data_IF_290769628837
#
_entry.id   IF_290769628837
#
_cell.length_a   1.000
_cell.length_b   1.000
_cell.length_c   1.000
_cell.angle_alpha   90.00
_cell.angle_beta   90.00
_cell.angle_gamma   90.00
#
_symmetry.space_group_name_H-M   'P 1'
#
loop_
_entity.id
_entity.type
_entity.pdbx_description
1 polymer ?
#
# COMPACT_ATOMS: atom_id res chain seq x y z
N UNK A 1 5.74 26.08 15.10
CA UNK A 1 5.88 24.93 14.72
C UNK A 1 4.84 23.96 14.83
N UNK A 2 3.80 23.62 14.58
CA UNK A 2 2.44 23.11 14.80
C UNK A 2 2.81 21.99 15.44
N UNK A 3 2.04 21.48 16.66
CA UNK A 3 2.14 20.01 17.23
C UNK A 3 1.68 18.93 16.54
N UNK A 4 2.48 17.89 16.45
CA UNK A 4 2.02 16.77 15.84
C UNK A 4 0.90 15.50 16.70
N UNK A 5 0.26 15.24 16.43
CA UNK A 5 -0.04 14.46 17.37
C UNK A 5 -0.55 13.08 16.12
N UNK A 6 -0.49 11.57 17.06
CA UNK A 6 -1.28 10.68 16.38
C UNK A 6 -2.16 9.73 17.18
N UNK A 7 -2.92 9.44 16.67
CA UNK A 7 -3.92 8.30 17.01
C UNK A 7 -3.61 6.67 16.94
N UNK A 8 -2.94 6.42 18.22
CA UNK A 8 -1.81 5.42 17.89
C UNK A 8 -2.87 4.16 17.52
N UNK A 9 -4.37 4.07 17.72
CA UNK A 9 -5.28 2.82 17.36
C UNK A 9 -5.40 2.90 16.06
N UNK A 10 -5.88 4.02 15.34
CA UNK A 10 -5.37 4.29 13.87
C UNK A 10 -4.18 3.83 13.05
N UNK A 11 -3.14 4.35 14.17
CA UNK A 11 -1.61 3.73 13.59
C UNK A 11 -1.81 1.84 13.38
N UNK A 12 -2.07 1.50 14.34
CA UNK A 12 -2.32 -0.04 14.66
C UNK A 12 -2.97 -0.42 13.41
N UNK A 13 -4.26 0.07 13.41
CA UNK A 13 -4.97 -0.34 12.17
C UNK A 13 -4.56 -0.67 11.01
N UNK A 14 -3.66 0.96 10.58
CA UNK A 14 -2.98 1.34 9.29
C UNK A 14 -1.95 -0.07 8.98
N UNK A 15 -1.41 -0.86 10.16
CA UNK A 15 -0.43 -1.34 10.27
C UNK A 15 -0.71 -2.81 10.11
N UNK A 16 -1.74 -3.57 10.38
CA UNK A 16 -2.66 -4.11 10.27
C UNK A 16 -2.78 -4.59 8.66
N UNK A 17 -3.56 -3.40 8.40
CA UNK A 17 -4.09 -3.63 7.00
C UNK A 17 -2.67 -3.51 6.11
N UNK A 18 -1.66 -3.26 6.20
CA UNK A 18 -0.14 -3.13 5.63
C UNK A 18 0.01 -4.90 5.44
N UNK A 19 -0.29 -5.54 6.74
CA UNK A 19 0.47 -6.75 6.90
C UNK A 19 -0.53 -8.05 6.18
N UNK A 20 -1.64 -7.43 6.62
CA UNK A 20 -2.77 -7.91 5.32
C UNK A 20 -2.88 -8.24 4.04
N UNK A 21 -2.60 -7.14 3.36
CA UNK A 21 -2.31 -6.53 1.82
C UNK A 21 -0.92 -7.60 1.66
N UNK A 22 0.23 -8.24 2.46
CA UNK A 22 1.61 -8.44 2.18
C UNK A 22 0.73 -9.90 2.23
N UNK A 23 -0.05 -10.31 3.29
CA UNK A 23 -0.11 -11.68 3.52
C UNK A 23 -1.50 -12.08 2.18
N UNK A 24 -2.42 -11.97 1.94
CA UNK A 24 -3.41 -11.60 0.92
C UNK A 24 -2.39 -12.02 -0.60
N UNK A 25 -1.37 -10.66 -0.66
CA UNK A 25 -1.00 -11.00 -2.16
C UNK A 25 0.33 -12.63 -1.73
N UNK A 26 0.61 -12.83 -1.18
CA UNK A 26 1.85 -14.25 -0.70
C UNK A 26 1.05 -15.14 -1.56
N UNK A 27 -0.13 -15.14 -0.85
CA UNK A 27 -0.92 -16.50 -1.24
C UNK A 27 -2.02 -16.58 -2.35
N UNK A 28 -2.54 -15.41 -2.95
CA UNK A 28 -2.82 -15.05 -4.16
C UNK A 28 -1.85 -15.00 -5.28
N UNK A 29 -0.57 -14.73 -5.27
CA UNK A 29 0.30 -14.68 -5.85
C UNK A 29 0.67 -16.14 -6.55
N UNK A 30 0.33 -17.44 -5.85
CA UNK A 30 0.45 -18.53 -6.68
C UNK A 30 -0.18 -18.59 -7.06
N UNK A 31 -2.07 -18.41 -6.89
CA UNK A 31 -2.57 -18.54 -8.10
C UNK A 31 -2.60 -18.03 -9.22
N UNK A 32 -1.98 -17.08 -9.52
CA UNK A 32 -1.64 -16.62 -10.96
C UNK A 32 -0.29 -17.54 -11.62
N UNK A 33 0.21 -17.99 -11.02
CA UNK A 33 1.22 -18.99 -10.82
C UNK A 33 0.72 -20.59 -11.57
N UNK A 34 -0.37 -20.95 -11.12
CA UNK A 34 -0.72 -21.70 -11.41
C UNK A 34 -1.63 -22.11 -12.13
N UNK A 35 -2.60 -20.92 -12.52
CA UNK A 35 -3.61 -20.75 -13.54
C UNK A 35 -2.97 -20.34 -14.89
N UNK A 36 -3.75 -20.35 -16.00
CA UNK A 36 -3.43 -19.99 -17.32
C UNK A 36 -4.29 -19.17 -17.92
N UNK A 37 -3.66 -18.48 -19.15
CA UNK A 37 -5.01 -17.87 -20.17
C UNK A 37 -5.76 -16.69 -19.32
N UNK A 38 -7.09 -17.17 -19.47
CA UNK A 38 -8.16 -15.71 -18.50
C UNK A 38 -7.94 -15.61 -16.97
N UNK A 39 -7.89 -16.91 -16.12
CA UNK A 39 -8.03 -17.25 -14.60
C UNK A 39 -6.37 -16.59 -14.28
N UNK A 40 -5.09 -16.58 -15.16
CA UNK A 40 -4.18 -16.11 -14.86
C UNK A 40 -4.51 -14.74 -14.13
N UNK A 41 -5.10 -14.09 -15.68
CA UNK A 41 -5.57 -13.03 -15.31
C UNK A 41 -6.49 -12.51 -14.64
N UNK A 42 -7.22 -13.01 -14.43
CA UNK A 42 -8.19 -12.39 -12.80
C UNK A 42 -7.48 -12.69 -11.76
N UNK A 43 -6.71 -13.71 -11.45
CA UNK A 43 -6.04 -13.14 -10.20
C UNK A 43 -5.01 -12.10 -9.76
N UNK A 44 -4.14 -12.40 -11.19
CA UNK A 44 -3.23 -11.10 -11.49
C UNK A 44 -3.88 -10.30 -10.99
N UNK A 45 -4.93 -9.54 -11.60
CA UNK A 45 -5.62 -8.47 -11.37
C UNK A 45 -6.65 -8.04 -9.87
N UNK A 46 -6.92 -9.26 -9.76
CA UNK A 46 -7.46 -9.28 -8.08
C UNK A 46 -6.00 -9.00 -7.38
N UNK A 47 -5.29 -9.95 -6.92
CA UNK A 47 -4.17 -9.52 -6.18
C UNK A 47 -3.39 -8.39 -6.40
N UNK A 48 -3.38 -7.62 -7.68
CA UNK A 48 -2.79 -6.22 -7.85
C UNK A 48 -3.79 -4.97 -6.64
N UNK A 49 -4.97 -5.17 -7.07
CA UNK A 49 -6.47 -4.59 -6.44
C UNK A 49 -6.26 -4.89 -5.00
N UNK A 50 -6.00 -5.98 -4.50
CA UNK A 50 -5.38 -5.93 -2.89
C UNK A 50 -4.22 -5.75 -2.43
N UNK A 51 -2.96 -5.61 -3.09
CA UNK A 51 -1.97 -5.12 -2.69
C UNK A 51 -2.50 -3.48 -2.78
N UNK A 52 -3.05 -2.74 -3.96
CA UNK A 52 -3.27 -1.66 -4.49
C UNK A 52 -3.90 -1.18 -3.21
N UNK A 53 -5.16 -1.38 -2.76
CA UNK A 53 -6.30 -1.02 -2.07
C UNK A 53 -5.46 -0.82 -0.73
N UNK A 54 -4.51 -2.09 -0.05
CA UNK A 54 -4.07 -2.21 1.15
C UNK A 54 -2.84 -1.22 1.46
N UNK A 55 -1.80 -1.34 0.08
CA UNK A 55 -1.08 0.41 0.36
C UNK A 55 -1.98 1.35 0.44
N UNK A 56 -2.78 2.08 -0.16
CA UNK A 56 -3.45 2.69 -0.35
C UNK A 56 -4.15 3.03 0.75
N UNK A 57 -4.96 2.38 1.30
CA UNK A 57 -5.58 2.05 2.26
C UNK A 57 -5.00 2.49 3.98
N UNK A 58 -3.99 1.71 3.68
CA UNK A 58 -2.55 1.79 4.79
C UNK A 58 -2.19 3.18 4.93
N UNK A 59 -1.93 3.92 3.84
CA UNK A 59 -2.01 5.46 3.77
C UNK A 59 -2.90 6.38 4.27
N UNK A 60 -4.20 6.52 3.63
CA UNK A 60 -5.14 6.85 3.93
C UNK A 60 -5.58 6.71 5.81
N UNK A 61 -5.92 5.77 6.31
CA UNK A 61 -5.87 5.17 7.20
C UNK A 61 -4.68 5.95 8.45
N UNK A 62 -3.46 5.79 8.26
CA UNK A 62 -2.48 6.91 8.51
C UNK A 62 -2.64 7.90 8.73
N UNK A 63 -3.15 8.95 7.48
CA UNK A 63 -3.21 10.05 7.65
C UNK A 63 -4.79 10.50 8.48
N UNK A 64 -5.79 9.58 8.51
CA UNK A 64 -6.52 9.84 9.76
C UNK A 64 -6.38 9.84 10.90
N UNK A 65 -5.37 9.04 11.22
CA UNK A 65 -4.44 8.96 12.38
C UNK A 65 -3.67 10.36 12.60
N UNK A 66 -3.16 10.76 11.95
CA UNK A 66 -2.72 12.18 11.93
C UNK A 66 -3.44 13.18 12.58
N UNK A 67 -3.01 14.00 13.40
CA UNK A 67 -3.84 15.24 13.90
C UNK A 67 -3.06 16.49 13.92
N UNK A 68 -3.12 17.66 13.83
CA UNK A 68 -2.53 18.99 13.80
C UNK A 68 -3.34 19.51 14.25
N UNK A 69 -4.38 19.61 15.38
CA UNK A 69 -5.66 20.39 15.47
C UNK A 69 -6.39 21.59 14.69
N UNK A 70 -6.45 21.13 13.57
CA UNK A 70 -6.76 21.71 12.27
C UNK A 70 -8.19 20.78 11.72
N UNK A 71 -8.71 21.06 11.12
CA UNK A 71 -9.46 20.20 10.09
C UNK A 71 -8.69 20.16 8.97
N UNK A 72 -8.93 18.49 8.55
CA UNK A 72 -8.37 18.28 7.38
C UNK A 72 -9.18 17.43 6.21
N UNK A 73 -9.46 17.81 4.79
CA UNK A 73 -10.19 17.06 3.77
C UNK A 73 -9.15 16.70 2.94
N UNK A 74 -9.97 16.02 1.81
CA UNK A 74 -8.93 15.63 0.81
C UNK A 74 -9.50 16.20 -0.60
N UNK A 75 -8.82 16.33 -2.03
CA UNK A 75 -9.38 16.33 -2.88
C UNK A 75 -9.95 15.00 -3.34
N UNK A 76 -10.99 14.74 -3.91
CA UNK A 76 -11.43 13.71 -3.97
C UNK A 76 -10.55 12.84 -5.39
N UNK A 77 -10.44 13.62 -6.82
CA UNK A 77 -10.18 13.11 -7.50
C UNK A 77 -8.67 13.23 -7.58
N UNK A 78 -7.70 13.45 -6.47
CA UNK A 78 -6.21 13.27 -6.18
C UNK A 78 -6.53 11.70 -5.43
N UNK A 79 -7.34 11.66 -4.26
CA UNK A 79 -7.39 10.56 -4.03
C UNK A 79 -7.53 9.69 -4.89
N UNK A 80 -8.09 9.37 -5.78
CA UNK A 80 -8.41 8.28 -6.57
C UNK A 80 -7.21 8.07 -7.87
N UNK A 81 -6.31 9.14 -7.96
CA UNK A 81 -5.51 9.19 -8.76
C UNK A 81 -4.13 8.14 -8.06
N UNK A 82 -4.37 7.97 -6.45
CA UNK A 82 -3.36 8.07 -6.18
C UNK A 82 -3.15 6.50 -5.61
N UNK A 83 -4.87 5.80 -5.64
CA UNK A 83 -4.81 4.12 -5.92
C UNK A 83 -4.60 4.05 -7.06
N UNK A 84 -4.91 4.54 -8.20
CA UNK A 84 -4.67 4.33 -9.54
C UNK A 84 -3.23 3.89 -9.55
N UNK A 85 -1.95 4.71 -9.11
CA UNK A 85 -0.60 4.40 -8.97
C UNK A 85 -0.42 3.36 -8.08
N UNK A 86 -1.33 3.29 -7.32
CA UNK A 86 -0.46 1.85 -6.45
C UNK A 86 -1.05 0.38 -6.97
N UNK A 87 -2.06 1.00 -7.61
CA UNK A 87 -2.75 -0.49 -8.36
C UNK A 87 -1.93 -0.78 -9.69
N UNK A 88 -2.01 0.42 -10.23
CA UNK A 88 -0.50 -0.07 -11.44
C UNK A 88 0.68 -1.04 -11.38
N UNK A 89 1.50 0.15 -10.28
CA UNK A 89 2.68 -0.18 -9.56
C UNK A 89 2.19 -2.00 -8.89
N UNK A 90 1.19 -2.23 -8.46
CA UNK A 90 0.83 -3.69 -7.95
C UNK A 90 1.00 -4.61 -9.23
N UNK A 91 0.07 -4.10 -10.18
CA UNK A 91 0.12 -5.29 -11.65
C UNK A 91 1.20 -5.13 -12.13
N UNK A 92 2.03 -4.40 -12.60
CA UNK A 92 3.31 -4.74 -13.27
C UNK A 92 4.27 -5.79 -12.34
N UNK A 93 4.63 -5.14 -10.47
CA UNK A 93 5.20 -5.92 -9.58
C UNK A 93 4.36 -7.20 -9.91
N UNK A 94 3.60 -7.60 -9.98
CA UNK A 94 3.29 -8.89 -9.40
C UNK A 94 3.06 -9.85 -10.99
N UNK A 95 3.46 -8.89 -11.95
CA UNK A 95 3.03 -9.71 -12.88
C UNK A 95 4.82 -10.00 -13.39
N UNK A 96 5.39 -9.34 -13.03
CA UNK A 96 7.13 -9.54 -13.08
C UNK A 96 6.98 -10.96 -12.40
N UNK A 97 7.03 -10.55 -11.10
CA UNK A 97 7.48 -11.47 -10.14
C UNK A 97 6.85 -12.84 -10.45
N UNK A 98 5.93 -12.60 -10.80
CA UNK A 98 5.25 -14.36 -11.57
C UNK A 98 5.43 -15.34 -12.39
N UNK A 99 7.05 -14.75 -13.40
CA UNK A 99 7.25 -15.02 -14.16
C UNK A 99 7.95 -16.03 -14.00
N UNK A 100 8.38 -17.21 -14.92
CA UNK A 100 9.04 -18.13 -14.47
C UNK A 100 10.58 -18.11 -14.13
N UNK A 101 10.90 -17.02 -15.14
CA UNK A 101 12.52 -16.76 -14.90
C UNK A 101 12.57 -15.05 -14.63
N UNK A 102 13.10 -14.72 -13.74
CA UNK A 102 12.99 -12.92 -13.09
C UNK A 102 14.71 -13.25 -12.92
N UNK A 103 15.43 -12.37 -13.94
CA UNK A 103 16.64 -11.78 -13.84
C UNK A 103 16.70 -10.41 -12.82
N UNK A 104 17.90 -10.25 -12.01
CA UNK A 104 18.64 -9.32 -11.68
C UNK A 104 18.23 -8.04 -11.64
N UNK A 105 18.74 -7.75 -13.35
CA UNK A 105 17.97 -6.72 -13.67
C UNK A 105 16.81 -6.36 -14.12
N UNK A 106 16.06 -7.56 -14.18
CA UNK A 106 14.61 -7.16 -14.58
C UNK A 106 14.05 -6.63 -13.20
N UNK A 107 14.45 -7.07 -11.85
CA UNK A 107 14.08 -7.20 -10.91
C UNK A 107 14.27 -5.77 -10.14
N UNK A 108 15.53 -5.58 -10.51
CA UNK A 108 15.76 -4.07 -10.34
C UNK A 108 14.97 -3.18 -10.53
N UNK A 109 14.76 -3.24 -11.99
CA UNK A 109 13.94 -2.00 -12.97
C UNK A 109 12.57 -2.33 -12.20
N UNK A 110 12.11 -2.92 -12.24
CA UNK A 110 10.60 -3.30 -11.75
C UNK A 110 10.50 -2.62 -10.14
N UNK A 111 11.75 -3.04 -9.42
CA UNK A 111 11.87 -2.58 -7.44
C UNK A 111 11.65 -1.12 -8.03
N UNK A 112 12.39 -0.25 -8.76
CA UNK A 112 12.20 1.19 -9.26
C UNK A 112 10.98 1.85 -9.52
N UNK A 113 10.45 1.41 -10.51
CA UNK A 113 8.82 1.54 -11.01
C UNK A 113 8.05 0.77 -9.83
N UNK A 114 7.93 -0.26 -8.80
CA UNK A 114 7.38 -0.49 -8.27
C UNK A 114 7.25 0.48 -7.00
N UNK A 115 8.64 0.99 -6.40
CA UNK A 115 8.99 1.68 -5.76
C UNK A 115 8.51 3.47 -6.27
N UNK A 116 8.93 4.07 -7.11
CA UNK A 116 8.32 4.99 -7.24
C UNK A 116 6.30 5.30 -7.40
N UNK A 117 6.15 3.98 -7.74
CA UNK A 117 4.52 3.69 -7.62
C UNK A 117 3.72 4.12 -7.13
N UNK A 118 4.45 3.58 -5.09
CA UNK A 118 4.46 3.54 -4.10
C UNK A 118 4.72 4.77 -3.48
N UNK A 119 5.92 5.16 -3.71
CA UNK A 119 6.46 7.05 -3.37
C UNK A 119 5.21 8.01 -3.88
N UNK A 120 4.85 7.62 -5.24
CA UNK A 120 3.73 8.77 -6.28
C UNK A 120 2.51 8.59 -5.74
N UNK A 121 2.12 7.54 -5.27
CA UNK A 121 0.71 7.03 -4.62
C UNK A 121 0.87 7.84 -3.06
N UNK A 122 1.80 7.92 -2.00
CA UNK A 122 1.87 8.80 -0.84
C UNK A 122 1.89 10.23 -1.13
N UNK A 123 2.95 10.43 -2.52
CA UNK A 123 2.94 11.85 -2.78
C UNK A 123 1.35 12.52 -3.32
N UNK A 124 1.08 11.41 -3.87
CA UNK A 124 -0.14 12.48 -4.58
C UNK A 124 -1.31 12.37 -3.81
N UNK A 125 -1.47 11.52 -2.46
CA UNK A 125 -2.22 11.22 -1.63
C UNK A 125 -1.86 12.05 -0.58
N UNK A 126 -1.09 12.42 -0.75
CA UNK A 126 -0.37 13.90 0.56
C UNK A 126 -0.68 15.40 -0.50
N UNK A 127 -0.68 15.56 -1.95
CA UNK A 127 -1.08 16.12 -2.37
C UNK A 127 -2.28 16.95 -2.44
N UNK A 128 -3.44 15.50 -2.48
CA UNK A 128 -4.69 15.93 -2.48
C UNK A 128 -4.88 16.04 -0.93
N UNK A 129 -4.30 16.51 0.01
CA UNK A 129 -4.89 16.93 1.17
C UNK A 129 -4.94 18.79 1.39
N UNK A 130 -5.77 18.74 1.88
CA UNK A 130 -6.66 20.32 1.94
C UNK A 130 -6.82 20.52 3.34
N UNK A 131 -6.22 21.80 3.79
CA UNK A 131 -5.66 22.00 5.29
C UNK A 131 -5.28 23.65 5.27
N UNK A 132 -5.76 24.72 6.23
CA UNK A 132 -5.30 25.58 6.23
C UNK A 132 -3.81 25.54 6.88
N UNK A 133 -3.19 25.04 5.97
CA UNK A 133 -1.72 25.31 5.98
C UNK A 133 -0.85 24.92 4.80
N UNK A 134 0.19 25.73 4.52
CA UNK A 134 1.18 24.95 3.10
C UNK A 134 1.74 24.63 4.47
N UNK A 135 2.08 23.51 3.04
CA UNK A 135 3.23 21.88 3.48
C UNK A 135 4.58 22.21 2.66
N UNK A 136 5.02 22.44 3.01
CA UNK A 136 6.76 22.41 2.76
C UNK A 136 7.45 20.70 2.97
N UNK A 137 7.92 20.34 1.87
CA UNK A 137 8.95 19.03 2.15
C UNK A 137 10.51 19.80 2.12
N UNK A 138 10.87 18.65 3.16
CA UNK A 138 12.43 18.33 3.36
C UNK A 138 12.94 17.62 1.89
N UNK A 139 13.78 18.15 0.98
CA UNK A 139 14.29 17.61 -0.36
C UNK A 139 15.09 16.18 0.48
N UNK A 140 16.01 16.31 1.48
CA UNK A 140 16.60 15.00 1.64
C UNK A 140 15.54 14.31 2.33
N UNK A 141 14.74 14.55 2.69
CA UNK A 141 13.94 13.29 3.75
C UNK A 141 12.59 12.55 2.52
N UNK A 142 12.82 13.30 1.44
CA UNK A 142 11.43 13.36 0.66
C UNK A 142 12.54 12.03 -0.22
N UNK A 143 14.18 12.61 -0.93
CA UNK A 143 14.55 11.36 -1.17
C UNK A 143 14.81 9.76 -1.03
N UNK A 144 14.74 10.94 0.47
CA UNK A 144 15.28 9.38 1.60
C UNK A 144 14.15 8.32 1.35
N UNK A 145 12.68 8.25 1.58
CA UNK A 145 11.39 7.87 1.45
C UNK A 145 11.25 7.19 -0.15
N UNK A 146 11.56 8.16 -0.89
CA UNK A 146 11.96 7.53 -2.10
C UNK A 146 12.69 5.93 -2.16
N UNK A 147 13.96 6.29 -1.74
CA UNK A 147 14.99 5.47 -1.90
C UNK A 147 14.63 3.97 -1.09
N UNK A 148 14.00 4.18 0.39
CA UNK A 148 13.03 3.26 1.15
C UNK A 148 12.04 2.12 0.45
N UNK A 149 11.34 3.37 -0.49
CA UNK A 149 10.57 2.49 -1.55
C UNK A 149 10.61 1.58 -2.26
N UNK A 150 11.83 2.06 -3.08
CA UNK A 150 12.35 1.18 -4.17
C UNK A 150 12.70 0.07 -3.32
N UNK A 151 14.06 0.56 -1.88
CA UNK A 151 14.61 -0.85 -1.64
C UNK A 151 13.50 -1.94 -0.94
N UNK A 152 12.53 -1.43 -0.66
CA UNK A 152 11.14 -2.19 0.09
C UNK A 152 10.30 -2.89 -0.71
N UNK A 153 10.45 -2.11 -2.12
CA UNK A 153 9.84 -3.23 -3.41
C UNK A 153 10.63 -3.70 -3.51
N UNK A 154 11.73 -4.12 -4.04
CA UNK A 154 12.79 -5.16 -3.83
C UNK A 154 12.69 -6.49 -2.87
N UNK A 155 12.68 -5.92 -2.22
CA UNK A 155 12.69 -7.04 -0.48
C UNK A 155 11.81 -7.52 -0.50
N UNK A 156 10.41 -7.16 -0.70
CA UNK A 156 8.97 -7.40 -0.79
C UNK A 156 9.30 -8.44 -2.51
N UNK A 157 9.65 -8.20 -3.15
CA UNK A 157 9.33 -8.91 -4.56
C UNK A 157 10.23 -10.13 -4.54
N UNK A 158 11.67 -9.90 -3.95
CA UNK A 158 12.60 -11.15 -3.35
C UNK A 158 11.71 -11.81 -2.46
N UNK A 159 11.23 -11.61 -1.11
CA UNK A 159 10.46 -12.06 -0.46
C UNK A 159 9.57 -13.56 -1.16
N UNK A 160 8.63 -12.97 -2.43
CA UNK A 160 7.56 -13.69 -2.68
C UNK A 160 8.24 -14.51 -3.53
N UNK A 161 9.06 -14.16 -4.22
CA UNK A 161 10.22 -15.81 -5.01
C UNK A 161 10.65 -16.29 -4.51
N UNK A 162 11.05 -15.93 -3.23
CA UNK A 162 11.69 -16.97 -2.09
C UNK A 162 10.62 -17.77 -1.84
N UNK A 163 9.43 -17.12 -1.00
CA UNK A 163 8.62 -18.01 -0.37
C UNK A 163 8.23 -19.10 -1.59
N UNK A 164 7.84 -18.40 -3.11
CA UNK A 164 7.45 -19.77 -4.19
C UNK A 164 7.88 -21.09 -4.21
N UNK A 165 9.49 -20.70 -3.72
CA UNK A 165 10.45 -21.77 -3.86
C UNK A 165 10.13 -22.69 -2.54
N UNK A 166 9.94 -22.43 -1.52
CA UNK A 166 9.52 -22.71 -0.64
C UNK A 166 8.15 -23.59 -0.03
N UNK A 167 7.27 -23.74 -0.98
CA UNK A 167 6.12 -24.04 -0.62
C UNK A 167 5.60 -25.57 -0.28
N UNK A 168 7.13 -26.05 -0.67
CA UNK A 168 6.49 -27.78 0.08
C UNK A 168 7.12 -28.13 1.26
N UNK A 169 8.03 -26.44 1.89
CA UNK A 169 8.81 -26.52 3.10
C UNK A 169 7.09 -27.11 4.25
N UNK A 170 7.44 -27.38 5.60
CA UNK A 170 6.17 -27.69 6.54
C UNK A 170 6.41 -26.39 7.24
N UNK A 171 7.37 -25.35 7.58
CA UNK A 171 7.84 -24.02 7.35
C UNK A 171 6.77 -23.04 6.49
N UNK A 172 6.48 -23.13 5.35
CA UNK A 172 5.82 -22.43 4.91
C UNK A 172 4.84 -21.38 5.33
N UNK A 173 3.96 -22.16 6.48
CA UNK A 173 3.25 -20.45 6.83
C UNK A 173 3.89 -19.69 7.67
N UNK A 174 4.88 -20.29 8.50
CA UNK A 174 5.42 -19.41 9.36
C UNK A 174 6.54 -18.51 8.59
N UNK A 175 6.99 -18.97 7.69
CA UNK A 175 7.90 -17.75 6.42
C UNK A 175 6.68 -17.08 6.11
N UNK A 176 5.52 -17.09 6.23
CA UNK A 176 4.68 -16.24 4.89
C UNK A 176 3.97 -15.10 5.99
N UNK A 177 3.83 -15.56 7.45
CA UNK A 177 3.55 -14.71 8.32
C UNK A 177 4.95 -13.71 8.62
N UNK A 178 6.03 -14.11 8.85
CA UNK A 178 6.84 -12.99 9.01
C UNK A 178 7.10 -12.20 7.90
N UNK A 179 7.39 -12.98 6.53
CA UNK A 179 7.41 -11.72 5.20
C UNK A 179 5.96 -11.06 4.99
N UNK A 180 4.98 -11.05 5.73
CA UNK A 180 3.66 -10.49 6.07
C UNK A 180 3.91 -8.93 6.48
N UNK A 181 4.27 -9.64 7.87
CA UNK A 181 5.00 -8.40 8.69
C UNK A 181 5.95 -7.43 8.61
N UNK A 182 6.89 -8.33 7.51
CA UNK A 182 8.15 -7.37 6.88
C UNK A 182 7.23 -6.57 5.88
N UNK A 183 7.11 -7.05 4.93
CA UNK A 183 6.37 -6.25 4.29
C UNK A 183 5.43 -4.73 4.60
N UNK A 184 4.47 -5.20 5.79
CA UNK A 184 3.82 -4.12 6.27
C UNK A 184 4.55 -3.01 6.94
N UNK A 185 5.76 -3.52 7.50
CA UNK A 185 6.62 -2.93 7.87
C UNK A 185 7.53 -1.52 7.32
N UNK A 186 7.83 -2.71 6.10
CA UNK A 186 7.97 -1.52 4.77
C UNK A 186 7.50 -0.60 4.17
N UNK A 187 6.66 -1.09 4.07
CA UNK A 187 5.39 0.18 3.94
C UNK A 187 5.20 1.22 4.54
N UNK A 188 4.87 0.68 5.37
CA UNK A 188 4.78 2.11 6.90
C UNK A 188 6.27 2.90 7.01
N UNK A 189 6.85 2.34 6.68
CA UNK A 189 8.77 3.01 7.10
C UNK A 189 8.64 4.04 5.89
N UNK A 190 8.38 3.71 4.57
CA UNK A 190 8.50 4.13 3.89
C UNK A 190 6.89 5.56 3.78
N UNK A 191 6.07 5.43 4.55
CA UNK A 191 5.19 6.57 4.65
C UNK A 191 5.29 7.20 5.70
N UNK A 192 5.88 7.09 7.18
CA UNK A 192 5.90 7.91 8.09
C UNK A 192 8.00 8.45 7.56
N UNK A 193 8.43 8.12 6.78
CA UNK A 193 9.78 8.56 6.47
C UNK A 193 9.07 10.04 5.73
N UNK A 194 7.75 9.78 4.74
CA UNK A 194 7.14 10.85 4.05
C UNK A 194 6.34 11.99 4.67
N UNK A 195 6.18 11.25 5.53
CA UNK A 195 5.53 12.51 6.77
C UNK A 195 6.26 13.20 7.48
N UNK A 196 7.38 12.24 8.29
CA UNK A 196 8.53 13.35 8.76
C UNK A 196 9.18 14.45 7.70
N UNK A 197 9.47 14.39 6.03
CA UNK A 197 9.36 14.91 5.48
C UNK A 197 8.54 16.24 5.89
N UNK A 198 7.27 16.01 5.63
CA UNK A 198 6.74 17.26 5.17
C UNK A 198 6.34 18.49 6.69
N UNK A 199 6.94 19.59 6.64
CA UNK A 199 6.47 20.85 7.60
C UNK A 199 5.28 21.98 7.28
N UNK A 200 4.31 21.59 8.20
CA UNK A 200 3.32 22.39 8.21
C UNK A 200 3.42 23.85 8.75
N UNK A 201 3.21 24.77 8.20
CA UNK A 201 3.17 25.74 8.60
C UNK A 201 1.71 26.77 8.12
N UNK A 202 0.78 27.43 9.34
CA UNK A 202 -0.29 28.12 9.27
C UNK A 202 -0.16 29.10 8.11
N UNK A 203 -1.34 29.21 7.20
CA UNK A 203 -1.55 29.48 6.07
C UNK A 203 -3.31 30.55 6.57
N UNK A 204 -2.80 31.57 7.21
CA UNK A 204 -3.83 32.36 7.55
C UNK A 204 -4.77 33.00 6.73
N UNK A 205 -4.31 32.84 5.65
CA UNK A 205 -4.92 33.72 4.07
C UNK A 205 -5.85 32.74 3.06
N UNK A 206 -5.88 31.35 3.66
CA UNK A 206 -5.97 30.30 2.67
C UNK A 206 -8.12 30.25 3.03
N UNK A 207 -8.86 30.96 2.02
CA UNK A 207 -10.25 30.88 1.34
C UNK A 207 -10.32 28.97 0.82
N UNK A 208 -10.50 28.25 1.78
CA UNK A 208 -11.13 27.05 1.61
C UNK A 208 -12.61 27.34 0.44
N UNK A 209 -11.99 27.16 -0.95
CA UNK A 209 -12.89 27.02 -2.16
C UNK A 209 -13.79 25.66 -2.19
N UNK A 210 -15.20 25.84 -2.42
CA UNK A 210 -15.94 24.92 -2.12
C UNK A 210 -15.57 24.03 -3.47
N UNK A 211 -14.99 22.92 -3.80
CA UNK A 211 -14.75 22.07 -4.25
C UNK A 211 -15.13 20.43 -3.68
N UNK A 212 -15.34 19.30 -4.25
CA UNK A 212 -15.75 18.10 -3.79
C UNK A 212 -14.32 17.69 -2.93
N UNK A 213 -14.59 17.95 -1.52
CA UNK A 213 -13.57 17.60 -0.42
C UNK A 213 -14.36 16.46 0.59
N UNK A 214 -13.37 15.99 0.55
CA UNK A 214 -13.71 14.34 1.67
C UNK A 214 -13.25 14.58 2.66
N UNK A 215 -13.85 14.58 4.21
CA UNK A 215 -13.38 14.95 5.75
C UNK A 215 -12.88 13.41 5.73
N UNK A 216 -11.78 14.18 6.50
CA UNK A 216 -10.58 13.00 6.82
C UNK A 216 -11.49 11.47 7.58
N UNK A 217 -12.14 11.77 8.43
CA UNK A 217 -12.67 10.78 9.05
C UNK A 217 -13.81 10.03 8.57
N UNK A 218 -14.13 10.61 7.33
CA UNK A 218 -15.15 10.24 5.93
C UNK A 218 -14.34 8.98 5.27
N UNK A 219 -13.39 9.56 5.02
CA UNK A 219 -12.07 8.55 4.16
C UNK A 219 -11.57 7.56 4.86
N UNK A 220 -10.89 7.98 6.12
CA UNK A 220 -10.34 6.70 7.25
C UNK A 220 -11.15 5.37 7.27
N UNK A 221 -12.72 6.17 7.80
CA UNK A 221 -13.71 4.71 8.43
C UNK A 221 -14.30 3.84 6.92
N UNK A 222 -14.87 4.49 5.85
CA UNK A 222 -14.96 4.24 4.85
C UNK A 222 -13.54 3.33 4.06
N UNK A 223 -12.47 3.93 3.96
CA UNK A 223 -11.14 2.80 3.42
C UNK A 223 -11.06 1.81 4.52
N UNK A 224 -10.91 1.96 5.29
CA UNK A 224 -10.92 0.69 6.94
C UNK A 224 -12.17 -0.49 6.43
N UNK A 225 -13.50 0.46 6.54
CA UNK A 225 -14.31 -0.52 6.13
C UNK A 225 -14.32 -1.51 4.43
N UNK A 226 -14.05 -0.54 3.65
CA UNK A 226 -13.74 -1.11 2.58
C UNK A 226 -12.66 -2.17 2.27
N UNK A 227 -11.38 -2.04 2.66
CA UNK A 227 -10.30 -2.79 2.57
C UNK A 227 -10.85 -4.19 3.63
N UNK A 228 -10.84 -3.58 4.57
CA UNK A 228 -11.35 -5.12 5.57
C UNK A 228 -12.24 -6.06 5.36
N UNK A 229 -13.53 -5.21 4.43
CA UNK A 229 -14.65 -6.50 3.62
C UNK A 229 -14.15 -6.96 2.61
N UNK A 230 -12.93 -6.03 1.67
CA UNK A 230 -12.17 -7.06 0.52
C UNK A 230 -11.36 -7.87 1.20
N UNK A 231 -10.97 -7.67 2.36
CA UNK A 231 -9.72 -8.65 2.76
C UNK A 231 -10.61 -9.99 3.47
N UNK A 232 -11.93 -10.09 3.75
CA UNK A 232 -12.57 -11.10 4.23
C UNK A 232 -13.11 -12.01 2.96
N UNK A 233 -13.84 -11.45 1.68
CA UNK A 233 -13.97 -11.83 0.70
C UNK A 233 -12.92 -12.39 -0.43
N UNK A 234 -11.60 -11.83 0.30
CA UNK A 234 -10.50 -12.69 -0.37
C UNK A 234 -10.55 -13.83 0.17
N UNK A 235 -10.60 -13.81 1.58
CA UNK A 235 -10.43 -15.35 2.36
C UNK A 235 -11.34 -16.51 2.22
N UNK A 236 -12.47 -15.61 2.09
CA UNK A 236 -13.63 -16.42 1.51
C UNK A 236 -13.52 -17.64 -0.42
N UNK A 237 -12.75 -16.27 -1.00
CA UNK A 237 -12.56 -17.07 -1.98
C UNK A 237 -10.85 -17.64 -2.28
N UNK A 238 -9.91 -17.69 -1.28
CA UNK A 238 -9.13 -18.52 -0.97
C UNK A 238 -9.48 -19.84 -0.58
N UNK A 239 -10.20 -19.67 0.71
CA UNK A 239 -10.91 -21.33 0.95
C UNK A 239 -11.55 -21.76 0.20
N UNK A 240 -12.18 -21.27 -0.59
CA UNK A 240 -12.94 -21.84 -1.52
C UNK A 240 -12.06 -22.69 -2.96
N UNK A 241 -11.32 -21.98 -3.75
CA UNK A 241 -10.10 -22.49 -4.30
C UNK A 241 -9.31 -23.33 -3.93
N UNK A 242 -9.43 -23.42 -2.11
CA UNK A 242 -8.24 -24.33 -2.04
C UNK A 242 -9.20 -25.75 -1.83
N UNK A 243 -10.66 -25.81 -1.22
CA UNK A 243 -10.76 -26.79 -1.41
C UNK A 243 -11.07 -27.50 -2.60
N UNK A 244 -11.92 -26.95 -3.56
CA UNK A 244 -11.83 -27.43 -5.19
C UNK A 244 -10.59 -28.39 -5.49
N UNK A 245 -9.30 -27.97 -4.62
CA UNK A 245 -8.42 -28.82 -5.18
C UNK A 245 -8.21 -29.88 -4.39
N UNK A 246 -9.10 -30.19 -3.57
CA UNK A 246 -8.63 -31.03 -2.32
C UNK A 246 -9.75 -32.47 -2.73
N UNK A 247 -10.71 -32.12 -3.63
CA UNK A 247 -11.91 -33.05 -4.45
C UNK A 247 -11.16 -33.35 -5.52
#
# INVERSE_FOLDING_TARGET
MIDVTYDIPLVILSAIIAVGAGFFTIEMSNEIVLNKGIERWTWLIISAMTMGMGIWGMHFIAMTAFSMGMEISYDFLLVLISLLAAVIGCVQGLYIITQPLVNLKTLIAASITMGGAIAGMHYIGMAAMRVSATVNYDPIIVTLSVIIAIVVSFAAMKIVISLRQMKKNSLYSFYKIIASLIMGAAVLSMHYTGMAAAKFKIDVNSLLSQVNFLDSQVIGSSVGITVIGMFAIIYIVLLNASWNRSV
#
